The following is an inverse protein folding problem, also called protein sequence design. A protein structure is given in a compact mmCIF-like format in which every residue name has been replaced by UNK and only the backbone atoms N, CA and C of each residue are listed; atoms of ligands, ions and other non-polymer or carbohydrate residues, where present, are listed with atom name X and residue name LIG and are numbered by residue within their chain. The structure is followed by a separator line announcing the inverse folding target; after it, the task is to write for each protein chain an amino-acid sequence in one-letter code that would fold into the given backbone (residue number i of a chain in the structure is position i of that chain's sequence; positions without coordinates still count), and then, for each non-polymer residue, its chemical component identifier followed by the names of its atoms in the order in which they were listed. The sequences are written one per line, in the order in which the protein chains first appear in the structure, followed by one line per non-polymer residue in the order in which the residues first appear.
data_IF_772392878302
#
_entry.id   IF_772392878302
#
_cell.length_a   1.000
_cell.length_b   1.000
_cell.length_c   1.000
_cell.angle_alpha   90.00
_cell.angle_beta   90.00
_cell.angle_gamma   90.00
#
_symmetry.space_group_name_H-M   'P 1'
#
loop_
_entity.id
_entity.type
_entity.pdbx_description
1 polymer ?
#
# COMPACT_ATOMS: atom_id res chain seq x y z
N UNK A 1 -32.12 53.89 7.52
CA UNK A 1 -32.96 53.30 8.92
C UNK A 1 -33.68 51.65 8.86
N UNK A 2 -34.39 51.51 7.33
CA UNK A 2 -34.66 50.27 7.19
C UNK A 2 -33.63 49.28 6.88
N UNK A 3 -32.76 49.38 5.96
CA UNK A 3 -31.79 48.91 4.91
C UNK A 3 -30.48 48.16 6.47
N UNK A 4 -30.08 48.94 7.22
CA UNK A 4 -29.58 48.08 8.29
C UNK A 4 -29.91 47.30 9.33
N UNK A 5 -31.44 47.49 9.44
CA UNK A 5 -32.04 46.12 9.54
C UNK A 5 -32.12 45.02 9.03
N UNK A 6 -31.97 45.34 7.95
CA UNK A 6 -32.11 43.35 6.93
C UNK A 6 -30.95 43.30 6.81
N UNK A 7 -29.77 43.83 6.51
CA UNK A 7 -28.15 43.38 6.60
C UNK A 7 -27.84 42.48 7.99
N UNK A 8 -28.26 43.49 9.06
CA UNK A 8 -28.07 42.55 10.72
C UNK A 8 -28.78 41.25 10.88
N UNK A 9 -30.12 40.80 9.96
CA UNK A 9 -30.83 39.87 9.93
C UNK A 9 -30.34 38.80 9.19
N UNK A 10 -29.87 38.94 8.07
CA UNK A 10 -29.13 38.27 7.19
C UNK A 10 -28.13 37.64 7.62
N UNK A 11 -27.02 38.17 8.79
CA UNK A 11 -25.55 38.07 9.05
C UNK A 11 -26.37 37.19 10.20
N UNK A 12 -26.93 37.06 11.42
CA UNK A 12 -27.85 35.96 12.46
C UNK A 12 -28.47 34.95 11.77
N UNK A 13 -28.96 35.52 10.39
CA UNK A 13 -29.70 33.76 9.98
C UNK A 13 -28.32 33.23 9.19
N UNK A 14 -27.13 33.59 8.80
CA UNK A 14 -26.12 32.51 8.38
C UNK A 14 -25.28 32.11 9.50
N UNK A 15 -25.46 32.45 10.62
CA UNK A 15 -24.29 32.32 12.15
C UNK A 15 -25.44 31.41 12.11
N UNK A 16 -26.55 31.09 12.47
CA UNK A 16 -27.47 29.95 13.05
C UNK A 16 -27.26 29.06 11.86
N UNK A 17 -27.42 28.88 10.88
CA UNK A 17 -27.07 28.21 9.59
C UNK A 17 -25.70 27.01 9.71
N UNK A 18 -24.66 28.30 9.80
CA UNK A 18 -23.16 27.19 10.20
C UNK A 18 -23.39 26.80 11.25
N UNK A 19 -23.85 27.26 12.53
CA UNK A 19 -23.76 26.37 13.87
C UNK A 19 -24.51 25.12 14.07
N UNK A 20 -25.96 25.64 13.31
CA UNK A 20 -27.01 24.44 13.31
C UNK A 20 -25.87 23.35 11.89
N UNK A 21 -25.40 23.65 11.29
CA UNK A 21 -24.58 22.60 9.98
C UNK A 21 -23.44 22.13 11.00
N UNK A 22 -22.61 23.04 11.39
CA UNK A 22 -21.32 22.36 12.52
C UNK A 22 -21.69 21.58 13.70
N UNK A 23 -22.86 21.89 14.34
CA UNK A 23 -23.63 21.18 14.90
C UNK A 23 -23.79 19.84 14.93
N UNK A 24 -24.33 19.65 13.79
CA UNK A 24 -25.02 18.07 12.82
C UNK A 24 -23.56 17.75 12.30
N UNK A 25 -22.94 17.96 11.59
CA UNK A 25 -21.23 17.67 11.82
C UNK A 25 -20.53 16.76 12.65
N UNK A 26 -20.73 17.54 13.12
CA UNK A 26 -20.30 17.02 14.80
C UNK A 26 -20.80 15.90 15.56
N UNK A 27 -22.15 16.01 15.30
CA UNK A 27 -22.85 14.85 15.84
C UNK A 27 -22.95 13.43 15.05
N UNK A 28 -23.18 13.57 13.85
CA UNK A 28 -22.80 12.74 12.84
C UNK A 28 -21.23 12.00 13.21
N UNK A 29 -20.22 12.81 13.25
CA UNK A 29 -19.08 12.44 12.95
C UNK A 29 -18.69 11.57 14.22
N UNK A 30 -19.92 11.67 15.49
CA UNK A 30 -19.09 11.08 16.90
C UNK A 30 -20.03 9.68 17.57
N UNK A 31 -21.24 9.49 16.69
CA UNK A 31 -22.15 8.04 17.25
C UNK A 31 -22.08 6.86 16.49
N UNK A 32 -21.39 6.73 14.79
CA UNK A 32 -21.57 5.61 14.15
C UNK A 32 -19.88 5.34 14.27
N UNK A 33 -18.87 5.57 14.78
CA UNK A 33 -17.49 5.36 14.92
C UNK A 33 -16.73 4.18 15.08
N UNK A 34 -17.25 3.90 16.39
CA UNK A 34 -16.73 2.61 17.43
C UNK A 34 -16.69 1.72 16.48
N UNK A 35 -17.70 0.52 15.77
CA UNK A 35 -17.96 -0.22 15.62
C UNK A 35 -17.43 -0.46 14.25
N UNK A 36 -18.05 0.18 13.33
CA UNK A 36 -17.49 0.29 12.05
C UNK A 36 -15.74 0.19 12.12
N UNK A 37 -15.57 1.32 12.95
CA UNK A 37 -13.74 1.19 13.41
C UNK A 37 -13.27 -0.47 13.67
N UNK A 38 -13.90 -0.72 14.76
CA UNK A 38 -13.48 -2.20 14.81
C UNK A 38 -13.64 -3.17 13.73
N UNK A 39 -14.97 -3.05 13.28
CA UNK A 39 -15.25 -4.09 11.96
C UNK A 39 -13.60 -3.98 11.03
N UNK A 40 -13.62 -2.43 10.78
CA UNK A 40 -12.50 -2.39 10.02
C UNK A 40 -10.93 -2.89 10.28
N UNK A 41 -10.71 -2.82 11.58
CA UNK A 41 -9.40 -3.50 12.25
C UNK A 41 -9.35 -4.74 12.45
N UNK A 42 -10.67 -5.73 12.29
CA UNK A 42 -10.63 -6.48 12.38
C UNK A 42 -10.54 -7.20 10.91
N UNK A 43 -11.15 -6.94 9.84
CA UNK A 43 -11.32 -7.82 8.40
C UNK A 43 -9.52 -6.95 7.90
N UNK A 44 -9.23 -6.03 7.96
CA UNK A 44 -7.81 -5.86 7.76
C UNK A 44 -7.06 -6.12 7.96
N UNK A 45 -6.55 -6.72 9.47
CA UNK A 45 -5.74 -7.72 10.33
C UNK A 45 -6.07 -9.13 9.42
N UNK A 46 -7.22 -9.43 9.59
CA UNK A 46 -7.48 -10.86 9.22
C UNK A 46 -7.25 -11.25 7.59
N UNK A 47 -7.54 -9.89 7.14
CA UNK A 47 -6.97 -10.12 4.95
C UNK A 47 -5.45 -9.73 5.10
N UNK A 48 -4.63 -9.14 5.99
CA UNK A 48 -2.92 -9.43 6.24
C UNK A 48 -2.40 -10.64 6.84
N UNK A 49 -2.98 -11.19 7.78
CA UNK A 49 -2.89 -12.75 7.87
C UNK A 49 -2.99 -13.34 7.23
N UNK A 50 -3.94 -13.62 6.09
CA UNK A 50 -4.45 -14.37 5.12
C UNK A 50 -3.56 -14.06 4.15
N UNK A 51 -2.92 -13.05 3.79
CA UNK A 51 -2.30 -12.62 2.65
C UNK A 51 -0.68 -13.02 2.35
N UNK A 52 0.02 -12.89 4.29
CA UNK A 52 0.82 -13.31 4.37
C UNK A 52 1.43 -14.83 4.28
N UNK A 53 -0.23 -15.62 5.01
CA UNK A 53 0.14 -17.17 4.93
C UNK A 53 0.12 -17.68 3.29
N UNK A 54 -0.75 -17.07 2.31
CA UNK A 54 -0.55 -17.11 0.88
C UNK A 54 0.91 -16.79 0.03
N UNK A 55 1.08 -15.80 0.43
CA UNK A 55 2.76 -15.12 0.29
C UNK A 55 3.36 -16.20 0.47
N UNK A 56 3.77 -17.10 1.93
CA UNK A 56 5.13 -17.54 2.16
C UNK A 56 4.48 -18.93 1.59
N UNK A 57 3.28 -19.55 1.77
CA UNK A 57 2.83 -21.07 0.60
C UNK A 57 3.40 -20.46 -1.16
N UNK A 58 3.15 -19.49 -1.50
CA UNK A 58 3.73 -19.29 -2.92
C UNK A 58 5.10 -19.07 -3.08
N UNK A 59 5.42 -19.51 -2.08
CA UNK A 59 7.60 -18.90 -1.99
C UNK A 59 7.99 -18.12 -3.05
N UNK A 60 7.24 -17.01 -2.69
CA UNK A 60 7.47 -15.69 -3.29
C UNK A 60 8.89 -14.46 -2.58
N UNK A 61 8.84 -15.14 -1.35
CA UNK A 61 10.32 -14.83 -0.95
C UNK A 61 11.55 -15.36 -1.03
N UNK A 62 11.68 -16.40 -1.95
CA UNK A 62 12.95 -16.79 -2.41
C UNK A 62 13.43 -16.04 -2.96
N UNK A 63 14.53 -15.33 -3.46
CA UNK A 63 15.07 -14.96 -4.43
C UNK A 63 15.42 -15.77 -5.61
N UNK A 64 16.01 -17.21 -5.41
CA UNK A 64 15.99 -17.80 -7.03
C UNK A 64 14.80 -18.04 -7.68
N UNK A 65 13.64 -17.79 -6.68
CA UNK A 65 12.29 -17.55 -7.34
C UNK A 65 11.69 -16.44 -8.16
N UNK A 66 12.13 -15.94 -7.36
CA UNK A 66 11.85 -14.33 -7.70
C UNK A 66 13.23 -14.00 -9.36
N UNK A 67 14.40 -14.32 -8.90
CA UNK A 67 14.89 -14.00 -10.11
C UNK A 67 14.83 -15.08 -11.44
N UNK A 68 14.08 -16.30 -11.27
CA UNK A 68 13.95 -17.01 -12.51
C UNK A 68 12.46 -16.73 -13.09
N UNK A 69 11.59 -15.65 -12.47
CA UNK A 69 10.51 -15.16 -12.91
C UNK A 69 10.89 -14.15 -14.27
N UNK A 70 12.23 -13.18 -13.50
CA UNK A 70 12.12 -12.08 -14.40
C UNK A 70 13.70 -12.58 -15.27
N UNK A 71 13.29 -13.82 -15.48
CA UNK A 71 14.21 -14.47 -16.62
C UNK A 71 13.07 -14.75 -17.21
N UNK A 72 11.70 -15.07 -17.41
CA UNK A 72 10.51 -16.16 -17.83
C UNK A 72 10.78 -17.65 -17.88
N UNK A 73 11.43 -17.99 -16.98
CA UNK A 73 11.59 -19.42 -16.86
C UNK A 73 10.21 -20.11 -15.70
N UNK A 74 9.77 -19.26 -15.08
CA UNK A 74 8.87 -19.31 -14.34
C UNK A 74 7.68 -18.09 -13.96
N UNK A 75 6.25 -18.19 -14.14
CA UNK A 75 5.47 -17.84 -14.81
C UNK A 75 4.49 -17.54 -13.51
N UNK A 76 5.22 -17.76 -12.27
CA UNK A 76 4.20 -17.80 -10.68
C UNK A 76 3.84 -16.02 -10.30
N UNK A 77 4.99 -15.61 -10.11
CA UNK A 77 4.81 -13.78 -9.99
C UNK A 77 3.03 -13.07 -11.25
N UNK A 78 3.61 -13.76 -12.61
CA UNK A 78 2.65 -12.68 -13.65
C UNK A 78 1.66 -13.21 -13.09
N UNK A 79 1.65 -14.84 -12.89
CA UNK A 79 -0.08 -15.26 -12.06
C UNK A 79 -0.75 -15.09 -11.24
N UNK A 80 -0.12 -14.78 -10.38
CA UNK A 80 -0.41 -14.03 -9.14
C UNK A 80 -1.02 -12.50 -9.49
N UNK A 81 -0.26 -11.98 -9.70
CA UNK A 81 -0.20 -10.12 -10.36
C UNK A 81 -1.85 -10.21 -11.42
N UNK A 82 -1.30 -11.29 -12.22
CA UNK A 82 -2.93 -10.74 -13.26
C UNK A 82 -4.39 -11.42 -12.39
N UNK A 83 -3.67 -12.29 -11.57
CA UNK A 83 -5.24 -12.73 -10.65
C UNK A 83 -5.52 -11.92 -9.82
N UNK A 84 -5.11 -11.19 -9.14
CA UNK A 84 -5.14 -10.06 -8.53
C UNK A 84 -5.52 -8.90 -9.04
N UNK A 85 -5.18 -8.48 -10.55
CA UNK A 85 -5.77 -7.69 -11.21
C UNK A 85 -7.25 -7.67 -11.61
N UNK A 86 -7.45 -8.88 -12.19
CA UNK A 86 -8.69 -9.51 -12.39
C UNK A 86 -9.76 -9.22 -11.52
N UNK A 87 -9.18 -10.15 -10.43
CA UNK A 87 -9.87 -9.85 -8.82
C UNK A 87 -10.79 -8.29 -8.78
N UNK A 88 -9.67 -7.47 -8.71
CA UNK A 88 -10.11 -6.15 -8.33
C UNK A 88 -11.04 -5.38 -9.31
N UNK A 89 -10.72 -5.82 -10.60
CA UNK A 89 -11.30 -5.44 -11.87
C UNK A 89 -13.14 -5.93 -11.64
N UNK A 90 -12.93 -7.08 -11.66
CA UNK A 90 -14.83 -8.10 -10.88
C UNK A 90 -15.17 -7.17 -9.85
N UNK A 91 -14.36 -6.95 -8.59
CA UNK A 91 -15.03 -6.12 -7.63
C UNK A 91 -15.38 -4.68 -7.93
N UNK A 92 -14.69 -3.97 -8.47
CA UNK A 92 -14.60 -2.74 -9.03
C UNK A 92 -16.34 -2.79 -10.04
N UNK A 93 -16.29 -3.84 -11.06
CA UNK A 93 -17.94 -4.35 -11.79
C UNK A 93 -18.61 -4.19 -10.85
N UNK A 94 -18.91 -4.70 -9.86
CA UNK A 94 -19.50 -5.35 -9.11
C UNK A 94 -20.05 -4.08 -8.15
N UNK A 95 -19.08 -3.26 -7.85
CA UNK A 95 -19.56 -1.53 -7.08
C UNK A 95 -20.24 -0.83 -8.34
N UNK A 96 -20.00 -0.72 -9.15
CA UNK A 96 -20.59 0.17 -10.25
C UNK A 96 -21.94 -0.61 -10.59
N UNK A 97 -21.78 -1.74 -10.31
CA UNK A 97 -23.32 -2.23 -10.60
C UNK A 97 -24.36 -2.01 -9.67
N UNK A 98 -24.01 -1.98 -8.45
CA UNK A 98 -24.51 -1.90 -7.27
C UNK A 98 -24.70 0.02 -6.55
N UNK A 99 -24.03 0.48 -7.03
CA UNK A 99 -23.69 2.29 -6.55
C UNK A 99 -22.32 3.05 -7.94
N UNK A 100 -23.21 3.42 -9.01
CA UNK A 100 -22.43 4.06 -9.76
C UNK A 100 -21.94 5.79 -9.02
N UNK A 101 -22.63 5.74 -8.52
CA UNK A 101 -22.36 7.38 -7.54
C UNK A 101 -21.18 7.03 -6.92
N UNK A 102 -21.32 5.76 -5.97
CA UNK A 102 -20.08 5.56 -5.16
C UNK A 102 -19.06 4.77 -5.78
N UNK A 103 -18.93 4.00 -6.97
CA UNK A 103 -17.69 4.04 -7.64
C UNK A 103 -17.07 5.55 -8.42
N UNK A 104 -17.64 6.58 -8.56
CA UNK A 104 -17.21 7.37 -9.26
C UNK A 104 -16.71 8.31 -8.23
N UNK A 105 -17.03 8.28 -6.62
CA UNK A 105 -16.59 9.13 -5.57
C UNK A 105 -15.36 8.46 -5.38
N UNK A 106 -15.33 7.02 -5.40
CA UNK A 106 -14.04 6.39 -5.27
C UNK A 106 -12.78 6.63 -6.11
N UNK A 107 -13.17 6.39 -7.37
CA UNK A 107 -12.92 6.43 -8.22
C UNK A 107 -11.53 8.14 -8.39
N UNK A 108 -12.78 9.11 -8.36
CA UNK A 108 -12.06 10.50 -8.41
C UNK A 108 -11.52 10.95 -6.61
N UNK A 109 -11.90 9.85 -5.87
CA UNK A 109 -10.53 10.28 -4.37
C UNK A 109 -9.21 9.21 -5.02
N UNK A 110 -9.69 8.39 -5.53
CA UNK A 110 -7.63 7.50 -6.24
C UNK A 110 -7.34 8.44 -7.24
N UNK A 111 -7.75 9.11 -8.44
CA UNK A 111 -6.97 9.81 -9.09
C UNK A 111 -6.59 11.13 -8.21
N UNK A 112 -7.14 11.78 -7.69
CA UNK A 112 -6.63 13.11 -6.95
C UNK A 112 -5.89 12.82 -5.92
N UNK A 113 -5.98 11.25 -5.59
CA UNK A 113 -4.75 10.70 -4.76
C UNK A 113 -3.41 10.53 -4.82
N UNK A 114 -3.65 9.66 -6.77
CA UNK A 114 -2.41 8.90 -7.33
C UNK A 114 -1.18 10.24 -7.04
N UNK A 115 -1.25 11.40 -6.75
CA UNK A 115 -0.06 12.36 -7.09
C UNK A 115 0.08 12.29 -5.32
N UNK A 116 0.14 11.19 -4.60
CA UNK A 116 0.65 10.56 -2.99
C UNK A 116 1.09 9.59 -3.54
N UNK A 117 2.29 9.05 -2.48
CA UNK A 117 2.71 8.10 -2.73
C UNK A 117 1.82 6.97 -2.22
N UNK A 118 1.48 5.65 -2.98
CA UNK A 118 0.36 4.68 -2.12
C UNK A 118 1.10 3.30 -1.81
N UNK A 119 0.40 2.67 -0.96
CA UNK A 119 0.43 1.14 -0.37
C UNK A 119 1.71 0.98 0.81
N UNK A 120 1.69 -0.23 1.57
CA UNK A 120 2.31 -0.26 2.42
C UNK A 120 3.57 0.42 2.84
N UNK A 121 4.23 1.09 1.69
CA UNK A 121 5.23 1.78 1.77
C UNK A 121 5.16 3.33 2.67
N UNK A 122 4.00 3.35 2.25
CA UNK A 122 3.58 4.78 3.43
C UNK A 122 3.70 4.58 4.55
N UNK A 123 2.54 3.34 4.60
CA UNK A 123 3.21 2.63 6.23
C UNK A 123 4.55 3.00 7.25
N UNK A 124 5.69 2.78 5.78
CA UNK A 124 7.30 3.00 6.58
C UNK A 124 7.35 4.40 6.87
N UNK A 125 6.84 5.06 6.18
CA UNK A 125 6.81 6.48 6.90
C UNK A 125 6.56 7.05 7.57
N UNK A 126 5.13 6.60 8.22
CA UNK A 126 4.40 6.48 9.12
C UNK A 126 4.78 6.15 10.49
N UNK A 127 5.75 4.70 10.42
CA UNK A 127 6.56 4.30 11.42
C UNK A 127 7.62 4.51 11.62
N UNK A 128 8.51 4.97 10.70
CA UNK A 128 9.48 6.24 10.90
C UNK A 128 8.54 7.85 11.56
N UNK A 129 8.12 8.35 11.13
CA UNK A 129 7.39 8.98 11.62
C UNK A 129 6.77 9.32 13.44
N UNK A 130 6.23 8.04 13.31
CA UNK A 130 6.60 7.48 14.99
C UNK A 130 7.62 7.42 15.55
N UNK A 131 7.90 6.74 15.40
CA UNK A 131 9.88 6.73 16.05
C UNK A 131 10.59 7.89 15.79
N UNK A 132 10.35 8.79 15.13
CA UNK A 132 10.83 10.41 14.97
C UNK A 132 9.92 11.15 16.23
N UNK A 133 9.22 11.30 16.64
CA UNK A 133 8.31 11.59 17.67
C UNK A 133 9.06 12.01 18.99
N UNK A 134 10.07 11.45 19.12
CA UNK A 134 11.39 11.64 20.23
C UNK A 134 11.20 13.21 20.10
N UNK A 135 11.43 14.16 21.15
CA UNK A 135 11.28 15.26 20.97
C UNK A 135 12.62 16.16 20.29
N UNK A 136 13.46 15.59 19.96
CA UNK A 136 14.49 15.90 19.49
C UNK A 136 14.71 16.08 17.46
N UNK A 137 14.17 15.53 17.45
CA UNK A 137 14.25 15.43 15.60
C UNK A 137 12.87 16.31 14.92
N UNK A 138 12.39 17.06 15.33
CA UNK A 138 10.80 17.98 15.23
C UNK A 138 11.27 19.02 14.36
N UNK A 139 12.77 19.57 14.90
CA UNK A 139 13.61 20.63 14.70
C UNK A 139 14.21 19.96 13.02
N UNK A 140 14.24 19.23 12.66
CA UNK A 140 15.77 18.57 11.83
C UNK A 140 14.23 18.74 10.25
N UNK A 141 13.12 17.95 10.47
CA UNK A 141 12.55 18.20 8.97
C UNK A 141 11.57 18.21 8.99
N UNK A 142 10.78 19.47 8.67
CA UNK A 142 9.51 20.08 8.67
C UNK A 142 8.46 19.39 7.92
N UNK A 143 9.18 18.39 6.67
CA UNK A 143 8.69 17.72 5.74
C UNK A 143 7.66 16.82 6.28
N UNK A 144 7.53 15.76 7.21
CA UNK A 144 6.90 14.76 7.60
C UNK A 144 5.44 15.18 8.58
N UNK A 145 5.43 16.04 9.14
CA UNK A 145 4.16 16.79 9.45
C UNK A 145 2.67 16.14 8.60
N UNK A 146 2.55 16.39 7.84
CA UNK A 146 1.53 15.61 7.01
C UNK A 146 1.29 14.18 7.16
N UNK A 147 2.49 13.61 6.81
CA UNK A 147 2.13 12.03 7.06
C UNK A 147 2.03 11.58 8.72
N UNK A 148 2.05 12.38 9.62
CA UNK A 148 1.88 11.65 11.30
C UNK A 148 0.63 11.53 11.34
N UNK A 149 -0.56 11.85 10.71
CA UNK A 149 -1.91 12.00 11.21
C UNK A 149 -2.49 11.03 10.24
N UNK A 150 -3.02 9.88 10.07
CA UNK A 150 -4.14 9.25 9.35
C UNK A 150 -4.58 7.94 9.56
N UNK A 151 -6.02 7.89 10.20
CA UNK A 151 -6.32 6.33 10.00
C UNK A 151 -6.18 4.94 9.37
N UNK A 152 -5.94 5.66 8.09
CA UNK A 152 -5.82 5.02 7.03
C UNK A 152 -4.39 4.55 6.63
N UNK A 153 -3.50 5.36 7.19
CA UNK A 153 -1.80 4.97 7.89
C UNK A 153 -1.93 4.11 8.85
N UNK A 154 -2.33 4.25 9.59
CA UNK A 154 -2.93 3.00 10.71
C UNK A 154 -3.36 1.77 10.12
N UNK A 155 -3.82 1.86 9.16
CA UNK A 155 -4.51 0.32 9.06
C UNK A 155 -3.61 -0.42 7.78
N UNK A 156 -2.75 0.40 7.59
CA UNK A 156 -1.83 0.09 6.44
C UNK A 156 -0.58 -0.59 6.66
N UNK A 157 -0.44 -0.01 8.41
CA UNK A 157 0.38 -0.87 9.33
C UNK A 157 0.12 -1.85 9.87
N UNK A 158 -1.59 -1.94 10.20
CA UNK A 158 -1.92 -2.97 10.74
C UNK A 158 -1.78 -4.60 9.85
N UNK A 159 -2.15 -3.97 8.37
CA UNK A 159 -2.19 -5.09 7.28
C UNK A 159 -1.16 -5.47 7.52
N UNK A 160 0.10 -4.75 7.41
CA UNK A 160 1.85 -5.21 6.97
C UNK A 160 2.03 -5.93 8.55
N UNK A 161 1.73 -5.77 9.38
CA UNK A 161 2.29 -6.52 10.68
C UNK A 161 0.84 -7.80 11.02
N UNK A 162 -0.38 -7.46 10.39
CA UNK A 162 -1.05 -9.31 10.11
C UNK A 162 -0.25 -10.03 9.22
N UNK A 163 0.85 -9.22 7.60
CA UNK A 163 0.85 -10.18 6.42
C UNK A 163 2.62 -10.69 7.20
N UNK A 164 3.21 -10.18 8.22
CA UNK A 164 4.50 -10.49 8.87
C UNK A 164 3.96 -11.73 9.97
N UNK A 165 3.12 -11.58 10.62
CA UNK A 165 2.16 -12.54 11.75
C UNK A 165 1.84 -13.42 11.29
N UNK A 166 0.93 -13.52 9.90
CA UNK A 166 0.67 -14.58 9.20
C UNK A 166 1.68 -15.49 8.14
N UNK A 167 2.65 -14.65 7.95
CA UNK A 167 3.77 -15.74 7.22
C UNK A 167 4.62 -16.31 8.60
N UNK A 168 4.89 -15.89 9.74
CA UNK A 168 5.10 -16.62 10.68
C UNK A 168 4.30 -17.93 11.59
N UNK A 169 3.17 -17.49 11.30
CA UNK A 169 1.93 -18.38 11.38
C UNK A 169 2.16 -19.90 10.54
N UNK A 170 2.38 -19.44 9.49
CA UNK A 170 2.43 -20.06 8.76
C UNK A 170 3.56 -21.06 8.36
N UNK A 171 4.47 -20.02 8.75
CA UNK A 171 6.00 -21.26 9.12
C UNK A 171 5.89 -22.15 10.08
N UNK A 172 5.30 -21.50 11.34
CA UNK A 172 5.41 -22.05 12.54
C UNK A 172 4.45 -23.16 12.52
N UNK A 173 3.26 -23.11 11.71
CA UNK A 173 2.09 -24.43 11.27
C UNK A 173 2.88 -25.66 10.54
N UNK A 174 4.08 -25.23 9.38
CA UNK A 174 4.79 -26.00 8.55
C UNK A 174 6.11 -26.42 9.48
N UNK A 175 6.11 -26.40 10.47
CA UNK A 175 7.58 -26.99 11.66
C UNK A 175 9.06 -27.04 10.48
N UNK A 176 8.95 -25.56 9.69
CA UNK A 176 10.21 -25.19 8.88
C UNK A 176 10.78 -24.32 9.86
N UNK A 177 11.50 -24.44 10.66
CA UNK A 177 12.18 -23.49 11.36
C UNK A 177 12.97 -22.90 10.37
N UNK A 178 13.22 -21.92 9.48
CA UNK A 178 14.33 -21.31 8.74
C UNK A 178 15.69 -20.85 9.48
N UNK A 179 16.55 -22.16 10.72
CA UNK A 179 17.22 -21.68 11.26
C UNK A 179 18.62 -21.68 10.32
N UNK A 180 17.91 -22.54 8.53
CA UNK A 180 19.02 -23.08 7.87
C UNK A 180 19.75 -21.81 6.70
N UNK A 181 21.31 -21.81 6.59
CA UNK A 181 21.91 -20.64 6.26
C UNK A 181 22.02 -20.87 5.03
N UNK A 182 20.75 -21.29 3.79
CA UNK A 182 20.93 -21.75 2.89
C UNK A 182 20.38 -20.79 1.55
N UNK A 183 19.59 -19.83 1.91
CA UNK A 183 18.77 -18.53 1.66
C UNK A 183 18.81 -17.12 1.82
N UNK A 184 19.60 -16.88 2.73
CA UNK A 184 20.54 -15.81 3.17
C UNK A 184 21.18 -14.89 2.67
N UNK A 185 21.10 -13.95 1.95
CA UNK A 185 22.49 -12.59 1.54
C UNK A 185 22.62 -12.34 2.65
N UNK A 186 23.82 -11.99 2.53
CA UNK A 186 24.67 -11.78 3.79
C UNK A 186 23.84 -10.36 4.82
N UNK A 187 23.84 -10.72 5.87
CA UNK A 187 22.81 -9.13 6.52
C UNK A 187 22.81 -7.72 5.77
N UNK A 188 24.23 -7.77 5.28
CA UNK A 188 24.47 -6.21 5.02
C UNK A 188 23.72 -5.92 3.33
N UNK A 189 24.11 -7.19 2.64
CA UNK A 189 23.25 -7.47 0.97
C UNK A 189 21.48 -7.43 1.39
N UNK A 190 21.02 -7.58 2.19
CA UNK A 190 19.63 -7.57 2.61
C UNK A 190 19.10 -6.47 2.89
N UNK A 191 20.17 -5.77 3.70
CA UNK A 191 20.35 -4.25 4.34
C UNK A 191 19.99 -3.03 2.89
N UNK A 192 20.82 -3.44 2.32
CA UNK A 192 21.18 -2.25 1.18
C UNK A 192 20.04 -3.07 0.15
N UNK A 193 19.90 -4.11 0.03
CA UNK A 193 18.63 -4.71 -0.97
C UNK A 193 17.53 -3.73 -0.47
N UNK A 194 16.95 -3.54 1.00
CA UNK A 194 15.67 -3.24 1.57
C UNK A 194 15.87 -2.14 1.48
N UNK A 195 17.01 -1.31 1.15
CA UNK A 195 17.21 0.69 1.14
C UNK A 195 17.10 0.73 0.03
N UNK A 196 17.50 -0.24 -1.22
CA UNK A 196 17.95 0.13 -2.84
C UNK A 196 15.98 0.00 -2.66
N UNK A 197 15.16 -0.74 -2.35
CA UNK A 197 13.80 -1.20 -2.78
C UNK A 197 12.57 0.23 -2.50
N UNK A 198 13.13 0.58 -0.93
CA UNK A 198 12.36 1.40 -0.77
C UNK A 198 12.73 2.83 -1.06
N UNK A 199 13.65 3.17 -1.50
CA UNK A 199 13.90 4.20 -2.25
C UNK A 199 13.62 4.28 -3.86
N UNK A 200 13.48 3.23 -4.64
CA UNK A 200 12.90 2.94 -5.92
C UNK A 200 11.48 3.16 -5.69
N UNK A 201 10.77 2.61 -4.46
CA UNK A 201 9.12 2.44 -4.20
C UNK A 201 8.96 3.96 -3.92
N UNK A 202 9.81 4.76 -3.56
CA UNK A 202 9.47 6.45 -3.15
C UNK A 202 9.87 7.30 -4.67
N UNK A 203 10.93 7.08 -5.50
CA UNK A 203 10.63 7.41 -6.78
C UNK A 203 10.28 7.07 -8.01
N UNK A 204 9.33 5.95 -7.82
CA UNK A 204 8.31 5.09 -8.57
C UNK A 204 6.82 5.27 -8.15
N UNK A 205 6.73 6.47 -6.57
CA UNK A 205 5.27 7.15 -5.96
C UNK A 205 4.53 5.99 -6.06
N UNK A 206 5.18 4.56 -4.97
CA UNK A 206 4.05 3.69 -4.66
C UNK A 206 4.83 2.33 -5.04
N UNK A 207 4.53 1.40 -4.36
CA UNK A 207 4.49 0.23 -4.21
C UNK A 207 4.26 -0.84 -5.24
N UNK A 208 4.47 -2.02 -5.54
CA UNK A 208 3.83 -2.98 -6.93
C UNK A 208 2.21 -3.18 -6.08
N UNK A 209 2.39 -3.12 -5.03
CA UNK A 209 0.83 -3.13 -4.37
C UNK A 209 -0.39 -2.07 -4.77
N UNK A 210 0.48 -0.35 -4.99
CA UNK A 210 -0.17 0.36 -5.19
C UNK A 210 -0.64 0.85 -6.38
N UNK A 211 0.79 0.74 -7.26
CA UNK A 211 0.90 1.07 -8.77
C UNK A 211 0.40 -0.12 -9.57
N UNK A 212 0.56 -1.26 -9.29
CA UNK A 212 0.80 -2.86 -9.97
C UNK A 212 -1.06 -2.95 -9.78
N UNK A 213 -1.35 -3.45 -8.61
CA UNK A 213 -2.75 -3.95 -8.47
C UNK A 213 -3.01 -3.19 -8.69
N UNK A 214 -3.88 -1.66 -8.26
CA UNK A 214 -4.58 -0.43 -7.88
C UNK A 214 -4.68 0.59 -9.03
N UNK A 215 -3.40 0.42 -9.31
CA UNK A 215 -3.01 1.28 -10.22
C UNK A 215 -3.61 0.81 -11.59
N UNK A 216 -2.88 -0.10 -12.22
CA UNK A 216 -3.54 -1.35 -13.43
C UNK A 216 -4.93 -1.13 -13.58
N UNK A 217 -6.08 -1.65 -12.65
CA UNK A 217 -7.52 -2.21 -12.74
C UNK A 217 -7.99 -0.59 -13.02
N UNK A 218 -7.66 0.62 -12.49
CA UNK A 218 -8.26 2.00 -12.94
C UNK A 218 -7.36 2.45 -14.44
N UNK A 219 -6.60 1.76 -15.08
CA UNK A 219 -5.92 2.13 -16.47
C UNK A 219 -5.36 3.52 -16.11
N UNK A 220 -5.05 3.54 -15.11
CA UNK A 220 -3.89 4.75 -15.01
C UNK A 220 -2.65 4.62 -16.18
N UNK A 221 -2.18 5.52 -16.82
CA UNK A 221 -1.34 5.31 -17.68
C UNK A 221 -0.20 5.59 -17.16
N UNK A 222 -0.09 6.15 -16.42
CA UNK A 222 1.60 6.06 -14.97
C UNK A 222 1.47 5.76 -14.48
N UNK A 223 0.17 4.62 -14.37
CA UNK A 223 0.64 3.05 -13.04
C UNK A 223 0.94 2.26 -14.20
N UNK A 224 0.50 1.67 -15.27
CA UNK A 224 1.27 1.05 -16.29
C UNK A 224 2.55 1.40 -17.05
N UNK A 225 2.91 2.23 -16.67
CA UNK A 225 4.84 2.70 -17.10
C UNK A 225 5.65 2.50 -15.88
N UNK A 226 4.79 2.82 -14.51
CA UNK A 226 5.68 2.21 -13.32
C UNK A 226 5.83 1.21 -13.43
N UNK A 227 4.84 -0.15 -13.54
CA UNK A 227 4.59 -1.34 -13.84
C UNK A 227 5.94 -1.79 -14.66
N UNK A 228 5.56 -1.46 -15.82
CA UNK A 228 6.13 -2.09 -17.05
C UNK A 228 7.82 -1.59 -16.93
N UNK A 229 8.74 -0.55 -15.99
CA UNK A 229 9.44 -0.09 -15.55
C UNK A 229 10.24 -1.06 -14.47
N UNK A 230 9.24 -1.20 -13.28
CA UNK A 230 9.65 -2.39 -11.98
C UNK A 230 10.26 -3.92 -12.87
N UNK A 231 9.19 -4.18 -13.76
CA UNK A 231 9.49 -5.55 -14.27
C UNK A 231 10.70 -5.56 -15.17
N UNK A 232 11.08 -4.30 -16.08
CA UNK A 232 11.61 -4.32 -17.07
C UNK A 232 13.39 -4.23 -16.30
N UNK A 233 13.19 -3.80 -15.18
CA UNK A 233 14.35 -3.27 -14.44
C UNK A 233 14.63 -4.24 -13.60
N UNK A 234 13.70 -5.06 -12.93
CA UNK A 234 14.11 -6.20 -12.49
C UNK A 234 14.56 -7.46 -13.49
N UNK A 235 14.28 -7.21 -14.94
CA UNK A 235 14.87 -8.30 -15.86
C UNK A 235 16.25 -8.15 -16.49
N UNK A 236 16.11 -6.83 -16.34
CA UNK A 236 17.95 -6.40 -17.17
C UNK A 236 18.59 -6.15 -15.87
N UNK A 237 18.57 -6.32 -13.92
CA UNK A 237 19.04 -6.91 -12.99
C UNK A 237 19.47 -8.44 -13.27
N UNK A 238 18.17 -8.88 -13.67
CA UNK A 238 18.13 -10.73 -13.11
C UNK A 238 19.23 -10.90 -14.57
N UNK A 239 19.42 -10.36 -15.53
CA UNK A 239 20.37 -10.61 -17.02
C UNK A 239 21.51 -10.40 -16.85
N UNK A 240 22.00 -8.62 -15.88
CA UNK A 240 23.04 -8.45 -15.74
C UNK A 240 23.95 -9.21 -15.06
N UNK A 241 23.70 -9.90 -13.80
CA UNK A 241 23.92 -10.23 -12.55
C UNK A 241 23.64 -11.76 -13.27
N UNK A 242 23.39 -12.90 -13.89
CA UNK A 242 23.19 -13.90 -14.65
C UNK A 242 24.95 -13.68 -15.23
N UNK A 243 25.24 -12.82 -16.41
CA UNK A 243 26.16 -12.37 -17.22
C UNK A 243 27.09 -12.23 -16.24
N UNK A 244 27.63 -11.72 -15.14
CA UNK A 244 28.72 -11.46 -14.80
C UNK A 244 28.92 -12.93 -13.44
N UNK A 245 27.48 -13.44 -13.47
CA UNK A 245 28.22 -14.92 -12.30
C UNK A 245 28.44 -15.85 -13.67
N UNK A 246 28.67 -16.04 -14.49
CA UNK A 246 28.79 -17.00 -15.70
C UNK A 246 27.42 -18.35 -15.18
N UNK A 247 26.14 -18.21 -14.22
CA UNK A 247 25.55 -19.05 -14.01
C UNK A 247 24.71 -19.54 -15.68
N UNK A 248 24.66 -18.79 -16.15
CA UNK A 248 23.70 -18.72 -17.78
C UNK A 248 24.65 -20.07 -18.09
N UNK A 249 26.21 -20.13 -18.41
CA UNK A 249 26.41 -21.26 -18.97
C UNK A 249 26.17 -22.49 -18.63
N UNK A 250 26.28 -23.14 -17.50
CA UNK A 250 25.73 -24.33 -16.67
C UNK A 250 24.62 -24.75 -16.43
N UNK A 251 23.41 -23.64 -16.96
CA UNK A 251 22.18 -24.09 -16.99
C UNK A 251 21.71 -23.95 -18.09
N UNK A 252 22.55 -24.30 -19.42
CA UNK A 252 21.98 -24.43 -20.67
C UNK A 252 23.13 -25.98 -21.19
N UNK A 253 24.18 -26.13 -20.35
CA UNK A 253 24.51 -27.47 -20.57
C UNK A 253 24.01 -28.67 -19.73
#
# INVERSE_FOLDING_TARGET
MADDQIINRNRRTNDESNSIEKSNKTKNAKSSNGLTDLVQIVSVSGLGIAFGVLMNKANVYLAPVIRDQMLFQRFTMIKMFLGAVGASMLSSCIVIIVSESTYRTVCNSFIHRNNRIHGISTGFTVLVAQLCRVKSFKKLIPSLEPFTYGVQNSLALLFAFGAIGGSFISTFSANQFPLNEQYGAGALSSFFGGFLLSLGARCAGGCTSGQGISGVTHLLVGSLIATAGMFGGGMLFAAGYGLITKDWLFRAL
#
